data_IF_074953496959
#
_entry.id   IF_074953496959
#
_cell.length_a   1.000
_cell.length_b   1.000
_cell.length_c   1.000
_cell.angle_alpha   90.00
_cell.angle_beta   90.00
_cell.angle_gamma   90.00
#
_symmetry.space_group_name_H-M   'P 1'
#
loop_
_entity.id
_entity.type
_entity.pdbx_description
1 polymer ?
#
# COMPACT_ATOMS: atom_id res chain seq x y z
N UNK A 1 -9.82 -7.48 -7.48
CA UNK A 1 -9.50 -6.73 -7.30
C UNK A 1 -10.52 -5.94 -6.18
N UNK A 2 -10.61 -5.71 -4.85
CA UNK A 2 -11.46 -5.02 -3.88
C UNK A 2 -11.50 -3.82 -3.51
N UNK A 3 -12.86 -2.95 -3.34
CA UNK A 3 -12.87 -1.50 -2.79
C UNK A 3 -12.42 -1.21 -1.92
N UNK A 4 -11.20 -2.00 -1.17
CA UNK A 4 -10.34 -1.85 -0.05
C UNK A 4 -9.25 -1.71 -0.65
N UNK A 5 -8.66 -2.83 -1.64
CA UNK A 5 -7.13 -3.21 -2.42
C UNK A 5 -7.24 -1.82 -3.19
N UNK A 6 -8.16 -1.46 -3.56
CA UNK A 6 -8.12 -0.35 -5.25
C UNK A 6 -7.96 1.27 -4.12
N UNK A 7 -8.50 1.00 -2.65
CA UNK A 7 -8.37 2.39 -2.29
C UNK A 7 -6.92 2.78 -1.62
N UNK A 8 -6.92 1.78 -1.13
CA UNK A 8 -4.92 1.48 -0.82
C UNK A 8 -4.05 1.77 -1.47
N UNK A 9 -4.22 1.01 -2.47
CA UNK A 9 -3.14 1.18 -3.58
C UNK A 9 -3.76 2.90 -4.36
N UNK A 10 -4.30 3.06 -4.72
CA UNK A 10 -4.68 4.47 -4.56
C UNK A 10 -3.76 5.38 -3.99
N UNK A 11 -3.97 5.64 -3.11
CA UNK A 11 -3.45 6.16 -1.71
C UNK A 11 -2.29 5.96 -0.95
N UNK A 12 -1.58 4.82 -1.87
CA UNK A 12 -0.47 5.04 -1.68
C UNK A 12 0.62 5.58 -3.07
N UNK A 13 -0.19 5.54 -4.09
CA UNK A 13 0.58 6.29 -5.04
C UNK A 13 0.06 7.94 -5.49
N UNK A 14 -0.52 8.08 -4.48
CA UNK A 14 -0.66 9.80 -4.12
C UNK A 14 0.29 10.16 -2.99
N UNK A 15 0.32 9.41 -2.12
CA UNK A 15 1.87 9.78 -1.44
C UNK A 15 3.28 9.73 -1.88
N UNK A 16 3.45 8.62 -3.39
CA UNK A 16 4.58 8.49 -3.97
C UNK A 16 4.63 9.64 -5.11
N UNK A 17 3.76 10.07 -5.00
CA UNK A 17 3.66 11.46 -5.95
C UNK A 17 3.76 12.32 -5.20
N UNK A 18 3.15 13.07 -4.09
CA UNK A 18 3.48 14.42 -3.17
C UNK A 18 5.31 14.20 -2.40
N UNK A 19 5.82 13.09 -2.55
CA UNK A 19 6.87 12.94 -2.28
C UNK A 19 7.63 12.89 -3.61
N UNK A 20 7.26 12.42 -4.53
CA UNK A 20 8.43 12.74 -5.60
C UNK A 20 7.89 14.29 -5.76
N UNK A 21 7.25 15.28 -5.55
CA UNK A 21 7.35 16.59 -5.77
C UNK A 21 7.90 17.40 -4.54
N UNK A 22 8.04 16.56 -3.31
CA UNK A 22 8.85 17.13 -1.89
C UNK A 22 10.52 16.71 -2.48
N UNK A 23 10.71 15.59 -2.93
CA UNK A 23 12.16 15.40 -3.09
C UNK A 23 12.80 16.34 -3.85
N UNK A 24 11.90 17.82 -5.16
CA UNK A 24 12.32 18.48 -6.04
C UNK A 24 12.96 19.94 -4.75
N UNK A 25 12.50 19.75 -3.70
CA UNK A 25 13.06 20.97 -2.49
C UNK A 25 14.04 20.64 -1.50
N UNK A 26 13.75 19.18 -1.01
CA UNK A 26 14.37 18.77 0.36
C UNK A 26 15.22 17.03 -0.98
N UNK A 27 16.35 17.36 -0.44
CA UNK A 27 17.65 16.38 -1.59
C UNK A 27 18.88 16.23 -0.61
N UNK A 28 18.44 16.68 0.80
CA UNK A 28 20.00 15.92 1.35
C UNK A 28 20.04 14.35 1.90
N UNK A 29 20.73 14.41 2.46
CA UNK A 29 20.94 12.69 3.21
C UNK A 29 19.78 12.34 3.91
N UNK A 30 19.00 13.44 4.84
CA UNK A 30 18.05 12.78 5.18
C UNK A 30 16.62 12.68 4.68
N UNK A 31 16.38 13.38 3.33
CA UNK A 31 15.58 13.30 2.24
C UNK A 31 15.93 11.93 2.08
N UNK A 32 16.85 11.13 1.86
CA UNK A 32 17.37 9.75 1.18
C UNK A 32 17.63 8.71 2.45
N UNK A 33 17.52 9.28 3.58
CA UNK A 33 17.19 8.25 4.96
C UNK A 33 15.58 8.08 4.66
N UNK A 34 14.66 9.28 4.51
CA UNK A 34 13.20 8.91 4.89
C UNK A 34 12.80 7.76 3.73
N UNK A 35 13.47 8.18 2.16
CA UNK A 35 12.57 7.57 1.73
C UNK A 35 13.02 5.66 1.76
N UNK A 36 14.11 5.63 2.31
CA UNK A 36 14.58 4.23 2.19
C UNK A 36 14.06 3.06 3.91
N UNK A 37 13.74 4.54 4.80
CA UNK A 37 13.65 4.04 5.51
C UNK A 37 12.13 3.48 6.39
N UNK A 38 11.14 5.10 5.89
CA UNK A 38 9.40 4.98 5.93
C UNK A 38 8.87 4.31 4.38
N UNK A 39 9.11 5.42 3.12
CA UNK A 39 8.19 4.97 1.92
C UNK A 39 8.73 3.93 1.61
N UNK A 40 9.91 3.40 1.55
CA UNK A 40 10.08 1.87 0.68
C UNK A 40 9.88 0.48 1.52
N UNK A 41 9.67 1.02 3.12
CA UNK A 41 9.33 -0.14 4.02
C UNK A 41 7.90 0.10 3.82
N UNK A 42 7.31 1.23 3.76
CA UNK A 42 5.40 1.06 3.66
C UNK A 42 5.03 0.59 2.48
N UNK A 43 5.72 1.30 1.07
CA UNK A 43 5.39 0.23 -0.23
C UNK A 43 4.94 -1.26 -0.36
N UNK A 44 6.21 -1.67 0.19
CA UNK A 44 6.70 -3.21 0.95
C UNK A 44 5.15 -3.79 1.58
N UNK A 45 5.10 -3.41 2.14
CA UNK A 45 4.15 -3.66 3.43
C UNK A 45 2.73 -3.40 2.64
N UNK A 46 2.06 -2.36 1.88
CA UNK A 46 1.22 -2.28 1.53
C UNK A 46 1.15 -3.65 0.74
N UNK A 47 1.83 -3.60 -0.51
CA UNK A 47 2.06 -4.46 -1.56
C UNK A 47 1.92 -5.82 -0.80
N UNK A 48 2.16 -6.43 -0.36
CA UNK A 48 2.13 -7.78 1.35
C UNK A 48 0.67 -7.61 1.31
N UNK A 49 0.06 -6.31 1.90
CA UNK A 49 -1.26 -6.14 2.33
C UNK A 49 -2.35 -6.39 1.42
N UNK A 50 -2.45 -5.71 0.35
CA UNK A 50 -2.81 -5.93 -0.93
C UNK A 50 -3.12 -7.45 -1.63
N UNK A 51 -2.00 -8.28 -1.60
CA UNK A 51 -1.52 -10.00 -1.73
C UNK A 51 -2.32 -10.31 -1.03
N UNK A 52 -2.50 -10.22 0.50
CA UNK A 52 -2.87 -11.05 1.32
C UNK A 52 -4.38 -10.86 1.89
N UNK A 53 -4.98 -9.67 1.00
CA UNK A 53 -6.51 -9.16 1.12
C UNK A 53 -7.23 -10.20 0.24
N UNK A 54 -6.86 -10.39 -1.04
CA UNK A 54 -7.73 -11.62 -2.28
C UNK A 54 -7.85 -12.79 -1.37
N UNK A 55 -6.93 -13.59 -0.69
CA UNK A 55 -7.47 -14.57 -0.20
C UNK A 55 -8.08 -14.60 1.21
N UNK A 56 -8.01 -13.69 1.65
CA UNK A 56 -8.73 -13.62 2.79
C UNK A 56 -10.18 -13.47 2.54
N UNK A 57 -10.70 -12.88 1.91
CA UNK A 57 -12.01 -12.58 0.98
C UNK A 57 -12.53 -13.59 0.51
N UNK A 58 -11.69 -14.17 -0.19
CA UNK A 58 -11.84 -15.69 -0.62
C UNK A 58 -12.49 -16.65 0.19
N UNK A 59 -12.00 -16.78 1.31
CA UNK A 59 -11.78 -17.64 2.21
C UNK A 59 -13.45 -17.20 3.16
N UNK A 60 -13.81 -16.08 3.57
CA UNK A 60 -14.90 -15.23 4.22
C UNK A 60 -16.07 -15.66 3.02
N UNK A 61 -16.11 -15.44 1.79
CA UNK A 61 -17.21 -15.76 1.27
C UNK A 61 -17.07 -16.93 1.05
N UNK A 62 -16.52 -18.16 1.39
CA UNK A 62 -16.68 -19.52 1.09
C UNK A 62 -17.59 -19.85 2.89
N UNK A 63 -16.81 -19.12 3.84
CA UNK A 63 -17.36 -19.80 5.06
C UNK A 63 -19.11 -18.95 4.69
N UNK A 64 -19.52 -18.17 4.24
CA UNK A 64 -20.70 -17.46 3.90
C UNK A 64 -21.81 -18.53 3.17
N UNK A 65 -21.01 -18.58 2.19
CA UNK A 65 -21.97 -19.81 0.69
C UNK A 65 -21.94 -21.13 1.54
N UNK A 66 -20.76 -21.68 2.63
CA UNK A 66 -20.92 -22.99 3.04
C UNK A 66 -22.24 -22.74 4.16
N UNK A 67 -22.66 -21.36 4.78
CA UNK A 67 -23.51 -21.49 5.96
C UNK A 67 -24.90 -21.23 5.32
N UNK A 68 -25.25 -21.15 4.57
CA UNK A 68 -26.43 -20.50 3.62
C UNK A 68 -26.82 -21.49 2.82
#
# INVERSE_FOLDING_TARGET
>A
MTAAQNRLLALTKELLAEWAETKQYWRDAKATEFEKRYLDELESAVNVAIANLEPLERVLKQIHDDCD
#
